data_IF_937027495475
#
_entry.id   IF_937027495475
#
_cell.length_a   1.000
_cell.length_b   1.000
_cell.length_c   1.000
_cell.angle_alpha   90.00
_cell.angle_beta   90.00
_cell.angle_gamma   90.00
#
_symmetry.space_group_name_H-M   'P 1'
#
loop_
_entity.id
_entity.type
_entity.pdbx_description
1 polymer ?
#
# COMPACT_ATOMS: atom_id res chain seq x y z
N UNK A 1 29.66 84.53 -11.41
CA UNK A 1 28.18 83.97 -11.12
C UNK A 1 28.27 82.08 -11.08
N UNK A 2 28.64 81.12 -10.86
CA UNK A 2 28.83 80.10 -11.12
C UNK A 2 27.84 79.30 -10.30
N UNK A 3 26.84 78.70 -10.72
CA UNK A 3 26.22 77.44 -10.18
C UNK A 3 26.65 75.91 -10.42
N UNK A 4 26.90 75.72 -9.11
CA UNK A 4 27.10 74.42 -8.63
C UNK A 4 26.24 73.50 -9.04
N UNK A 5 26.13 71.99 -10.08
CA UNK A 5 25.29 71.02 -10.41
C UNK A 5 25.78 70.18 -9.02
N UNK A 6 24.98 69.96 -8.45
CA UNK A 6 24.84 68.03 -7.44
C UNK A 6 24.61 67.39 -8.29
N UNK A 7 25.18 66.64 -8.38
CA UNK A 7 24.98 64.77 -8.97
C UNK A 7 24.62 63.82 -7.44
N UNK A 8 23.34 63.90 -7.69
CA UNK A 8 22.44 62.49 -6.69
C UNK A 8 23.02 61.24 -7.25
N UNK A 9 23.49 60.47 -6.40
CA UNK A 9 24.05 59.31 -7.05
C UNK A 9 22.67 58.09 -6.66
N UNK A 10 22.01 57.72 -7.37
CA UNK A 10 21.00 56.67 -7.36
C UNK A 10 21.56 55.48 -6.71
N UNK A 11 21.95 54.63 -5.64
CA UNK A 11 21.93 53.42 -5.16
C UNK A 11 20.57 52.61 -5.40
N UNK A 12 21.00 51.68 -6.81
CA UNK A 12 20.20 50.75 -7.35
C UNK A 12 20.66 49.79 -6.19
N UNK A 13 19.87 49.32 -5.49
CA UNK A 13 19.57 48.33 -4.53
C UNK A 13 19.10 46.94 -5.29
N UNK A 14 20.24 46.05 -5.83
CA UNK A 14 19.87 44.89 -6.13
C UNK A 14 18.97 43.81 -4.53
N UNK A 15 18.17 43.80 -5.16
CA UNK A 15 17.23 42.85 -4.48
C UNK A 15 17.53 41.46 -5.08
N UNK A 16 17.94 40.70 -4.07
CA UNK A 16 18.18 39.17 -4.31
C UNK A 16 17.02 38.93 -3.97
N UNK A 17 16.39 37.93 -4.83
CA UNK A 17 14.66 37.01 -4.68
C UNK A 17 15.39 36.05 -4.77
N UNK A 18 15.54 35.87 -3.59
CA UNK A 18 15.68 34.35 -2.92
C UNK A 18 14.71 33.32 -3.49
N UNK A 19 14.95 32.72 -4.58
CA UNK A 19 13.64 31.78 -5.14
C UNK A 19 13.44 30.37 -3.96
N UNK A 20 12.63 30.40 -3.65
CA UNK A 20 12.38 29.33 -2.26
C UNK A 20 12.01 28.35 -3.43
N UNK A 21 12.39 27.81 -4.02
CA UNK A 21 12.08 26.25 -4.73
C UNK A 21 11.50 25.17 -4.14
N UNK A 22 10.37 25.33 -3.78
CA UNK A 22 9.47 24.58 -2.93
C UNK A 22 9.62 23.15 -4.08
N UNK A 23 10.88 22.39 -3.08
CA UNK A 23 11.11 21.27 -3.19
C UNK A 23 9.91 20.42 -3.26
N UNK A 24 9.03 20.01 -4.62
CA UNK A 24 7.98 19.27 -4.28
C UNK A 24 8.10 17.95 -3.63
N UNK A 25 7.63 17.97 -2.41
CA UNK A 25 7.81 16.24 -1.65
C UNK A 25 7.21 15.60 -2.82
N UNK A 26 8.22 14.92 -3.26
CA UNK A 26 7.58 13.69 -4.41
C UNK A 26 6.87 12.34 -3.20
N UNK A 27 6.25 12.27 -3.42
CA UNK A 27 5.33 10.78 -2.28
C UNK A 27 5.78 9.59 -3.67
N UNK A 28 6.54 8.61 -3.15
CA UNK A 28 6.83 7.46 -3.35
C UNK A 28 6.19 6.45 -2.59
N UNK A 29 5.13 6.43 -1.86
CA UNK A 29 4.11 5.23 -1.06
C UNK A 29 2.53 5.78 -1.80
N UNK A 30 2.17 4.47 -1.45
CA UNK A 30 0.47 4.91 -1.72
C UNK A 30 -0.32 5.76 -0.70
N UNK A 31 0.22 6.67 -0.29
CA UNK A 31 -0.32 7.68 0.50
C UNK A 31 0.26 8.92 0.22
N UNK A 32 -0.89 9.90 0.31
CA UNK A 32 -0.98 11.14 0.24
C UNK A 32 -0.79 11.78 -1.34
N UNK A 33 -1.33 10.71 -2.25
CA UNK A 33 -0.90 10.60 -3.21
C UNK A 33 -2.16 11.39 -4.77
N UNK A 34 -3.29 11.69 -3.68
CA UNK A 34 -4.35 12.03 -4.30
C UNK A 34 -4.84 13.44 -3.86
N UNK A 35 -5.41 14.25 -4.17
CA UNK A 35 -5.88 15.34 -3.96
C UNK A 35 -7.30 15.41 -2.54
N UNK A 36 -7.58 14.45 -2.67
CA UNK A 36 -8.69 13.97 -1.59
C UNK A 36 -8.28 13.71 -0.24
N UNK A 37 -6.89 12.66 -0.31
CA UNK A 37 -6.11 12.20 1.25
C UNK A 37 -5.27 13.01 1.45
N UNK A 38 -4.65 13.90 0.33
CA UNK A 38 -3.74 15.41 1.00
C UNK A 38 -4.58 15.97 1.71
N UNK A 39 -6.05 16.35 1.44
CA UNK A 39 -6.47 17.31 2.19
C UNK A 39 -6.92 16.66 3.40
N UNK A 40 -7.41 15.59 3.60
CA UNK A 40 -7.43 14.96 4.86
C UNK A 40 -6.82 13.57 4.96
N UNK A 41 -5.59 13.85 5.71
CA UNK A 41 -4.59 12.34 5.76
C UNK A 41 -5.36 11.28 6.23
N UNK A 42 -6.37 11.70 7.37
CA UNK A 42 -7.69 10.95 8.22
C UNK A 42 -8.00 9.67 7.52
N UNK A 43 -8.12 10.29 5.70
CA UNK A 43 -8.81 9.40 5.32
C UNK A 43 -7.63 8.19 4.19
N UNK A 44 -6.72 8.54 4.38
CA UNK A 44 -5.43 7.98 3.80
C UNK A 44 -5.37 5.81 4.27
N UNK A 45 -5.96 5.15 3.60
CA UNK A 45 -5.21 4.23 3.87
C UNK A 45 -4.04 3.52 3.86
N UNK A 46 -3.05 3.71 4.78
CA UNK A 46 -1.07 3.08 4.49
C UNK A 46 -1.38 2.08 4.00
N UNK A 47 -1.83 0.69 5.14
CA UNK A 47 -1.72 -0.25 4.30
C UNK A 47 -2.51 -1.16 5.23
N UNK A 48 -2.94 -2.41 4.27
CA UNK A 48 -4.17 -3.54 4.98
C UNK A 48 -3.29 -4.42 5.17
N UNK A 49 -3.63 -5.37 5.97
CA UNK A 49 -2.80 -6.53 6.45
C UNK A 49 -4.27 -7.55 6.83
N UNK A 50 -3.62 -8.84 6.50
CA UNK A 50 -5.34 -10.37 6.72
C UNK A 50 -4.01 -11.19 6.79
N UNK A 51 -4.01 -12.10 8.06
CA UNK A 51 -3.18 -13.59 7.78
C UNK A 51 -4.12 -14.03 9.27
N UNK A 52 -3.98 -15.29 9.20
CA UNK A 52 -4.63 -16.52 10.13
C UNK A 52 -4.39 -16.83 11.26
N UNK A 53 -4.21 -16.41 12.86
CA UNK A 53 -4.05 -16.94 13.37
C UNK A 53 -3.58 -18.80 13.18
N UNK A 54 -2.28 -19.06 14.12
CA UNK A 54 -1.91 -20.57 14.36
C UNK A 54 -2.85 -21.50 14.12
N UNK A 55 -3.91 -21.44 15.09
CA UNK A 55 -4.56 -22.24 15.14
C UNK A 55 -5.87 -22.11 14.31
N UNK A 56 -6.02 -21.59 13.44
CA UNK A 56 -6.91 -21.46 12.26
C UNK A 56 -8.20 -20.43 12.68
N UNK A 57 -8.50 -20.21 14.26
CA UNK A 57 -9.31 -19.53 14.73
C UNK A 57 -10.14 -18.69 14.44
N UNK A 58 -8.80 -17.73 14.14
CA UNK A 58 -8.94 -16.23 14.08
C UNK A 58 -8.30 -15.90 12.74
N UNK A 59 -9.11 -14.63 12.11
CA UNK A 59 -8.69 -13.70 11.24
C UNK A 59 -8.38 -12.64 11.51
N UNK A 60 -7.05 -12.02 11.41
CA UNK A 60 -5.91 -11.03 11.80
C UNK A 60 -6.62 -10.01 11.24
N UNK A 61 -6.75 -8.71 11.19
CA UNK A 61 -6.90 -7.39 10.60
C UNK A 61 -6.23 -6.62 10.66
N UNK A 62 -5.75 -5.93 10.05
CA UNK A 62 -4.87 -4.80 10.34
C UNK A 62 -5.12 -3.73 9.38
N UNK A 63 -5.48 -2.26 9.40
CA UNK A 63 -5.99 -1.26 8.67
C UNK A 63 -4.53 0.24 9.22
N UNK A 64 -3.76 0.73 8.62
CA UNK A 64 -2.85 1.67 9.11
C UNK A 64 -3.95 3.12 7.99
N UNK A 65 -3.46 4.07 9.12
CA UNK A 65 -4.09 5.56 8.37
C UNK A 65 -3.12 6.16 8.40
N UNK A 66 -2.54 7.03 7.60
CA UNK A 66 -1.76 7.86 6.98
C UNK A 66 -2.04 9.03 8.69
N UNK A 67 -3.14 9.39 8.61
CA UNK A 67 -2.96 10.48 9.93
C UNK A 67 -2.98 9.72 10.73
N UNK A 68 -2.49 10.58 11.92
CA UNK A 68 -2.13 10.19 13.45
C UNK A 68 -3.43 9.88 14.23
N UNK A 69 -4.28 10.55 13.65
CA UNK A 69 -5.96 10.63 14.27
C UNK A 69 -7.18 10.02 13.27
N UNK A 70 -8.15 9.66 13.51
CA UNK A 70 -9.59 9.08 13.17
C UNK A 70 -10.63 10.39 12.61
N UNK A 71 -11.04 10.06 11.91
CA UNK A 71 -12.20 11.11 11.60
C UNK A 71 -13.21 11.11 12.32
N UNK A 72 -14.25 11.35 13.09
CA UNK A 72 -15.55 11.64 13.16
C UNK A 72 -16.09 11.36 11.89
N UNK A 73 -16.13 12.17 11.10
CA UNK A 73 -16.63 12.20 9.73
C UNK A 73 -17.04 10.94 8.61
N UNK A 74 -15.96 9.60 9.40
CA UNK A 74 -15.31 8.28 8.32
C UNK A 74 -15.91 7.62 8.53
N UNK A 75 -16.07 6.63 7.58
CA UNK A 75 -16.52 5.11 8.25
C UNK A 75 -14.82 4.26 7.69
N UNK A 76 -14.12 4.00 8.37
CA UNK A 76 -13.41 3.07 8.02
C UNK A 76 -13.92 1.45 7.70
N UNK A 77 -13.39 0.74 6.89
CA UNK A 77 -14.30 -0.66 6.53
C UNK A 77 -13.63 -1.40 6.11
N UNK A 78 -13.47 -2.49 6.49
CA UNK A 78 -12.97 -3.94 5.91
C UNK A 78 -13.83 -4.82 5.40
N UNK A 79 -13.73 -4.78 3.96
CA UNK A 79 -14.54 -5.66 3.30
C UNK A 79 -14.17 -7.07 3.07
N UNK A 80 -14.46 -8.30 3.32
CA UNK A 80 -14.60 -9.51 3.71
C UNK A 80 -15.20 -10.63 2.80
N UNK A 81 -14.84 -10.72 1.78
CA UNK A 81 -15.84 -11.34 1.07
C UNK A 81 -15.21 -12.88 0.89
N UNK A 82 -16.64 -13.90 0.76
CA UNK A 82 -16.10 -15.48 1.18
C UNK A 82 -16.69 -16.22 0.30
N UNK A 83 -15.94 -17.18 -0.05
CA UNK A 83 -16.28 -18.62 -0.84
C UNK A 83 -15.55 -19.60 -1.11
N UNK A 84 -15.77 -20.60 -2.12
CA UNK A 84 -15.90 -21.87 -1.25
C UNK A 84 -14.20 -22.01 -2.28
N UNK A 85 -13.66 -21.69 -2.68
CA UNK A 85 -12.36 -21.67 -3.83
C UNK A 85 -12.02 -20.17 -4.29
N UNK A 86 -10.66 -20.29 -4.76
CA UNK A 86 -10.48 -18.84 -5.16
C UNK A 86 -11.25 -18.43 -6.42
N UNK A 87 -11.05 -17.10 -6.43
CA UNK A 87 -12.10 -16.38 -7.80
C UNK A 87 -13.15 -16.54 -7.45
N UNK A 88 -14.19 -16.82 -6.37
CA UNK A 88 -15.28 -17.61 -6.51
C UNK A 88 -16.17 -17.14 -5.31
N UNK A 89 -15.88 -15.89 -5.42
CA UNK A 89 -16.88 -15.30 -3.93
C UNK A 89 -18.30 -15.26 -3.70
N UNK A 90 -18.98 -15.04 -2.82
CA UNK A 90 -20.59 -15.09 -3.00
C UNK A 90 -21.03 -14.51 -1.71
N UNK A 91 -20.94 -14.05 -0.87
CA UNK A 91 -20.93 -13.04 0.35
C UNK A 91 -20.22 -12.35 0.73
N UNK A 92 -20.43 -11.43 1.27
CA UNK A 92 -19.74 -9.70 1.60
C UNK A 92 -19.69 -9.85 3.30
N UNK A 93 -18.97 -10.16 4.13
CA UNK A 93 -19.17 -9.36 5.41
C UNK A 93 -18.30 -8.18 5.99
N UNK A 94 -18.58 -6.79 5.65
CA UNK A 94 -18.49 -5.77 6.20
C UNK A 94 -18.04 -5.57 7.90
N UNK A 95 -17.26 -5.30 7.66
CA UNK A 95 -16.74 -4.43 9.12
C UNK A 95 -16.24 -3.18 9.66
N UNK A 96 -17.29 -2.63 9.67
CA UNK A 96 -17.18 -0.82 9.47
C UNK A 96 -16.90 -0.17 11.12
N UNK A 97 -15.72 0.91 11.24
CA UNK A 97 -15.62 1.46 12.37
C UNK A 97 -15.78 2.91 12.55
N UNK A 98 -15.86 3.21 13.17
CA UNK A 98 -16.43 4.99 13.26
C UNK A 98 -15.84 5.46 14.52
N UNK A 99 -15.87 6.83 14.71
CA UNK A 99 -14.94 7.34 15.92
C UNK A 99 -16.17 8.80 16.35
N UNK A 100 -16.95 8.11 16.56
CA UNK A 100 -18.14 9.81 17.05
C UNK A 100 -17.63 10.72 17.72
N UNK A 101 -16.89 9.99 19.05
CA UNK A 101 -15.95 11.11 19.88
C UNK A 101 -14.61 10.77 19.94
N UNK A 102 -13.71 11.76 20.56
CA UNK A 102 -12.49 11.25 20.79
C UNK A 102 -12.33 9.98 21.77
N UNK A 103 -11.29 9.27 21.28
CA UNK A 103 -10.91 7.66 22.01
C UNK A 103 -11.98 6.76 22.10
N UNK A 104 -13.68 7.36 21.37
CA UNK A 104 -14.92 6.41 20.95
C UNK A 104 -14.91 5.79 20.33
N UNK A 105 -14.90 4.43 20.02
CA UNK A 105 -14.94 3.18 18.60
C UNK A 105 -16.22 2.87 18.99
N UNK A 106 -17.03 2.71 17.74
CA UNK A 106 -18.27 1.98 17.33
C UNK A 106 -17.61 1.55 16.22
N UNK A 107 -17.58 -0.18 16.29
CA UNK A 107 -17.25 -1.03 15.51
C UNK A 107 -18.51 -1.97 15.32
N UNK A 108 -18.98 -2.43 14.13
CA UNK A 108 -19.46 -3.22 13.96
C UNK A 108 -19.36 -4.69 12.92
N UNK A 109 -19.33 -5.83 13.05
CA UNK A 109 -18.76 -6.68 12.35
C UNK A 109 -19.96 -7.63 12.02
N UNK A 110 -20.54 -7.26 10.60
CA UNK A 110 -21.59 -7.33 9.96
C UNK A 110 -22.86 -7.56 10.61
N UNK A 111 -23.38 -8.77 11.26
CA UNK A 111 -24.89 -8.89 12.08
C UNK A 111 -24.66 -9.44 12.74
N UNK A 112 -23.16 -10.10 13.28
CA UNK A 112 -22.84 -11.30 14.13
C UNK A 112 -22.16 -10.58 15.78
N UNK A 113 -21.74 -9.16 15.25
CA UNK A 113 -21.36 -8.59 16.54
C UNK A 113 -20.76 -7.20 16.77
N UNK A 114 -21.04 -6.39 17.74
CA UNK A 114 -20.86 -4.99 17.49
C UNK A 114 -19.49 -4.39 18.84
N UNK A 115 -18.95 -3.44 19.08
CA UNK A 115 -17.94 -2.96 20.18
C UNK A 115 -18.87 -1.74 19.95
N UNK A 116 -18.55 -0.84 21.82
CA UNK A 116 -18.44 0.19 21.67
C UNK A 116 -17.48 0.83 22.94
N UNK A 117 -16.46 1.76 23.31
CA UNK A 117 -15.96 2.27 23.65
C UNK A 117 -14.48 2.51 23.15
N UNK A 118 -13.99 2.68 24.34
CA UNK A 118 -12.41 3.16 24.23
C UNK A 118 -11.67 1.72 23.66
N UNK A 119 -11.24 2.00 22.83
CA UNK A 119 -10.50 0.59 22.42
C UNK A 119 -8.78 1.25 22.36
N UNK A 120 -8.13 2.15 22.88
CA UNK A 120 -6.51 2.28 22.82
C UNK A 120 -6.20 1.94 23.57
N UNK A 121 -6.32 0.96 24.51
CA UNK A 121 -5.54 -0.19 25.02
C UNK A 121 -5.03 -1.24 24.86
N UNK A 122 -3.52 -1.36 24.60
CA UNK A 122 -3.17 -2.63 24.24
C UNK A 122 -4.21 -3.94 24.11
N UNK A 123 -4.77 -4.08 25.40
CA UNK A 123 -5.96 -5.30 24.97
C UNK A 123 -7.06 -5.00 24.37
N UNK A 124 -6.95 -4.24 23.77
CA UNK A 124 -8.57 -4.03 23.05
C UNK A 124 -9.63 -3.49 23.35
N UNK A 125 -10.40 -3.99 22.87
CA UNK A 125 -12.19 -3.87 23.23
C UNK A 125 -12.62 -4.70 22.98
N UNK A 126 -13.58 -5.61 23.50
CA UNK A 126 -14.42 -7.18 23.07
C UNK A 126 -15.85 -6.62 22.60
N UNK A 127 -16.03 -6.98 21.85
CA UNK A 127 -17.57 -7.17 20.86
C UNK A 127 -17.91 -7.90 22.00
N UNK A 128 -19.64 -7.27 21.87
CA UNK A 128 -20.76 -7.63 22.74
C UNK A 128 -20.70 -9.16 22.94
N UNK A 129 -20.73 -9.96 21.95
CA UNK A 129 -20.96 -11.51 21.57
C UNK A 129 -19.68 -12.01 21.75
N UNK A 130 -18.48 -11.40 22.21
CA UNK A 130 -17.27 -11.94 22.35
C UNK A 130 -16.46 -12.54 20.51
N UNK A 131 -17.13 -12.33 19.54
CA UNK A 131 -16.69 -12.99 18.28
C UNK A 131 -15.84 -12.53 17.63
N UNK A 132 -15.31 -10.74 18.31
CA UNK A 132 -13.95 -10.12 18.07
C UNK A 132 -13.66 -9.19 18.93
N UNK A 133 -12.15 -9.00 18.61
CA UNK A 133 -11.75 -7.79 19.52
C UNK A 133 -10.96 -6.72 19.00
N UNK A 134 -11.05 -5.57 19.22
CA UNK A 134 -10.79 -4.09 18.15
C UNK A 134 -9.84 -3.70 19.23
N UNK A 135 -8.79 -3.29 18.47
CA UNK A 135 -8.00 -1.95 18.87
C UNK A 135 -7.47 -0.67 18.12
N UNK A 136 -7.85 0.28 18.66
CA UNK A 136 -7.38 1.78 17.89
C UNK A 136 -6.49 2.45 18.39
N UNK A 137 -5.61 3.36 17.91
CA UNK A 137 -4.83 4.06 18.46
C UNK A 137 -3.45 3.94 17.39
N UNK A 138 -2.46 4.76 17.59
CA UNK A 138 -1.30 4.90 17.02
C UNK A 138 -0.09 3.76 17.22
N UNK A 139 0.20 3.02 16.12
CA UNK A 139 1.22 2.30 16.09
C UNK A 139 2.12 2.36 15.11
N UNK A 140 3.48 1.69 15.35
CA UNK A 140 4.21 1.70 14.19
C UNK A 140 4.01 0.87 13.65
N UNK A 141 4.68 1.54 12.09
CA UNK A 141 4.17 0.97 10.77
C UNK A 141 4.87 -0.56 10.20
N UNK A 142 4.97 -1.62 10.38
CA UNK A 142 5.30 -2.76 9.76
C UNK A 142 5.51 -2.82 8.33
N UNK A 143 5.43 -1.62 7.92
CA UNK A 143 5.41 -1.35 6.32
C UNK A 143 7.01 -0.46 6.12
N UNK A 144 8.30 -1.56 5.15
CA UNK A 144 9.32 -1.12 5.12
C UNK A 144 9.82 -0.80 3.54
N UNK A 145 10.16 0.15 3.19
CA UNK A 145 10.48 0.57 1.65
C UNK A 145 11.77 1.02 1.52
N UNK A 146 13.06 1.25 0.97
CA UNK A 146 13.57 2.15 -0.06
C UNK A 146 13.07 3.36 -0.89
N UNK A 147 12.66 3.81 -0.58
CA UNK A 147 11.42 4.77 -1.22
C UNK A 147 12.44 5.65 -2.18
N UNK A 148 13.49 6.31 -1.89
CA UNK A 148 14.43 6.64 -2.79
C UNK A 148 14.98 5.73 -3.73
N UNK A 149 14.98 4.97 -3.46
CA UNK A 149 16.18 3.71 -4.63
C UNK A 149 15.13 3.58 -5.41
N UNK A 150 13.62 2.95 -5.09
CA UNK A 150 12.94 3.23 -5.62
C UNK A 150 12.55 4.40 -6.86
N UNK A 151 12.40 5.59 -6.46
CA UNK A 151 12.52 7.03 -7.24
C UNK A 151 13.62 6.49 -8.21
N UNK A 152 15.22 6.81 -7.63
CA UNK A 152 16.09 6.83 -8.74
C UNK A 152 16.24 5.98 -9.61
N UNK A 153 15.57 4.42 -9.51
CA UNK A 153 15.39 3.32 -10.34
C UNK A 153 14.24 3.89 -11.50
N UNK A 154 13.44 3.91 -10.98
CA UNK A 154 11.93 4.93 -12.03
C UNK A 154 12.67 6.05 -13.03
N UNK A 155 13.48 6.87 -12.25
CA UNK A 155 14.54 8.44 -12.86
C UNK A 155 15.22 7.38 -13.97
N UNK A 156 15.85 6.32 -13.42
CA UNK A 156 17.04 5.71 -14.55
C UNK A 156 16.19 4.71 -15.70
N UNK A 157 15.34 4.66 -15.59
CA UNK A 157 14.34 3.58 -17.00
C UNK A 157 13.99 4.77 -17.71
N UNK A 158 13.23 6.09 -16.58
CA UNK A 158 12.45 6.81 -17.67
C UNK A 158 13.74 7.82 -18.32
N UNK A 159 14.76 7.53 -17.96
CA UNK A 159 16.18 8.02 -18.92
C UNK A 159 16.20 7.27 -19.92
N UNK A 160 16.58 6.13 -19.93
CA UNK A 160 16.71 5.19 -20.70
C UNK A 160 15.78 5.31 -21.93
N UNK A 161 14.47 5.32 -21.87
CA UNK A 161 12.99 5.09 -22.57
C UNK A 161 13.46 6.76 -22.98
N UNK A 162 13.68 7.67 -22.91
CA UNK A 162 14.01 8.94 -23.18
C UNK A 162 15.14 8.72 -24.13
N UNK A 163 16.17 8.12 -24.07
CA UNK A 163 17.64 8.01 -24.74
C UNK A 163 17.52 7.00 -26.03
N UNK A 164 15.83 6.44 -26.27
CA UNK A 164 15.97 5.65 -27.43
C UNK A 164 15.80 4.20 -27.03
N UNK A 165 15.62 3.69 -26.03
CA UNK A 165 15.26 1.99 -25.64
C UNK A 165 14.14 2.02 -26.31
N UNK A 166 14.02 0.52 -26.97
CA UNK A 166 12.69 0.44 -27.61
C UNK A 166 12.27 -0.52 -26.90
N UNK A 167 10.78 -0.24 -26.79
CA UNK A 167 10.02 -1.30 -26.35
C UNK A 167 9.31 -1.75 -27.28
N UNK A 168 8.93 -3.46 -27.05
CA UNK A 168 8.02 -4.04 -27.66
C UNK A 168 6.73 -3.98 -27.58
N UNK A 169 5.75 -4.79 -28.20
CA UNK A 169 4.14 -4.68 -28.68
C UNK A 169 4.03 -5.14 -27.15
N UNK A 170 4.70 -5.22 -26.04
CA UNK A 170 3.57 -5.55 -24.90
C UNK A 170 4.04 -4.51 -23.86
N UNK A 171 4.68 -3.58 -24.63
CA UNK A 171 5.35 -1.95 -23.40
C UNK A 171 6.10 -2.63 -22.80
N UNK A 172 7.17 -3.70 -22.90
CA UNK A 172 8.52 -4.13 -22.69
C UNK A 172 9.62 -3.54 -22.89
N UNK A 173 10.04 -2.78 -22.05
CA UNK A 173 11.54 -1.96 -22.61
C UNK A 173 12.56 -3.00 -22.58
N UNK A 174 13.45 -2.88 -24.07
CA UNK A 174 14.15 -3.47 -23.90
C UNK A 174 15.65 -3.35 -23.44
N UNK A 175 16.02 -2.88 -22.20
CA UNK A 175 17.19 -2.82 -21.43
C UNK A 175 18.36 -3.31 -21.94
N UNK A 176 19.47 -2.97 -22.36
CA UNK A 176 20.28 -4.32 -21.87
C UNK A 176 20.94 -4.26 -20.69
N UNK A 177 21.89 -5.55 -20.54
CA UNK A 177 22.13 -6.01 -19.28
C UNK A 177 22.96 -4.62 -18.34
N UNK A 178 23.47 -4.13 -18.61
CA UNK A 178 24.10 -2.89 -18.56
C UNK A 178 22.69 -1.77 -17.76
N UNK A 179 22.20 -1.63 -18.63
CA UNK A 179 20.92 -0.77 -18.21
C UNK A 179 20.38 -1.19 -17.11
N UNK A 180 19.80 -2.80 -17.19
CA UNK A 180 18.93 -3.50 -15.80
C UNK A 180 19.63 -3.49 -14.58
N UNK A 181 21.02 -3.64 -15.23
CA UNK A 181 21.91 -3.93 -13.85
C UNK A 181 22.08 -2.38 -13.02
N UNK A 182 22.03 -1.18 -14.02
CA UNK A 182 22.17 0.00 -13.29
C UNK A 182 20.84 0.40 -12.83
N UNK A 183 19.69 -0.25 -13.16
CA UNK A 183 18.19 0.36 -12.70
C UNK A 183 18.46 -0.37 -11.34
N UNK A 184 18.50 -1.79 -11.08
CA UNK A 184 18.84 -2.48 -9.72
C UNK A 184 19.22 -2.38 -8.63
N UNK A 185 20.56 -1.55 -9.26
CA UNK A 185 21.36 -1.16 -8.37
C UNK A 185 21.04 0.65 -7.76
N UNK A 186 19.93 1.37 -8.57
CA UNK A 186 19.78 2.67 -8.25
C UNK A 186 18.48 1.75 -6.95
N UNK A 187 18.13 1.01 -6.93
CA UNK A 187 16.94 0.11 -6.30
C UNK A 187 17.27 0.07 -4.89
N UNK A 188 18.80 -0.58 -4.56
CA UNK A 188 19.35 -1.08 -3.34
C UNK A 188 20.10 0.06 -2.73
N UNK A 189 20.27 1.05 -3.45
CA UNK A 189 20.89 2.56 -2.79
C UNK A 189 19.95 3.21 -2.37
N UNK A 190 20.11 4.09 -1.26
CA UNK A 190 19.96 5.54 -1.03
C UNK A 190 20.74 6.17 -0.99
N UNK A 191 20.51 7.31 -2.03
CA UNK A 191 21.79 8.79 -2.37
C UNK A 191 22.59 8.00 -2.67
N UNK A 192 23.50 6.92 -3.33
CA UNK A 192 24.45 5.98 -3.36
C UNK A 192 25.37 5.43 -2.00
N UNK A 193 24.32 5.68 -1.38
CA UNK A 193 24.40 4.61 -0.24
C UNK A 193 23.86 3.15 0.63
N UNK A 194 24.03 2.53 1.41
CA UNK A 194 22.64 1.47 1.63
C UNK A 194 21.53 1.93 1.84
N UNK A 195 20.84 1.11 1.64
CA UNK A 195 19.51 1.26 1.21
C UNK A 195 18.71 1.86 2.92
N UNK A 196 18.10 2.55 2.66
CA UNK A 196 17.10 3.26 4.21
C UNK A 196 15.59 3.11 3.93
N UNK A 197 15.04 2.39 5.26
CA UNK A 197 13.42 2.77 5.24
C UNK A 197 13.21 4.03 5.53
N UNK A 198 12.25 4.13 4.53
CA UNK A 198 11.60 5.89 4.38
C UNK A 198 11.22 5.69 5.40
N UNK A 199 10.33 4.71 5.78
CA UNK A 199 9.12 4.88 6.51
C UNK A 199 9.06 4.33 8.56
N UNK A 200 10.69 4.53 8.22
CA UNK A 200 11.74 4.16 9.53
C UNK A 200 10.52 5.34 10.77
N UNK A 201 10.40 4.50 11.95
CA UNK A 201 9.78 5.27 12.90
C UNK A 201 8.59 6.28 12.61
N UNK A 202 7.59 5.66 11.42
CA UNK A 202 6.22 6.47 10.89
C UNK A 202 5.33 5.71 12.11
N UNK A 203 4.26 6.11 12.62
CA UNK A 203 3.06 5.88 13.56
C UNK A 203 1.94 6.39 13.05
N UNK A 204 1.25 5.67 12.27
CA UNK A 204 -0.27 5.75 12.03
C UNK A 204 -1.25 5.75 13.11
N UNK A 205 -2.36 6.32 12.31
CA UNK A 205 -3.34 5.81 13.39
C UNK A 205 -4.00 4.37 12.64
N UNK A 206 -3.86 3.51 13.78
CA UNK A 206 -4.37 1.94 13.06
C UNK A 206 -5.32 1.21 13.97
N UNK A 207 -6.06 0.29 13.57
CA UNK A 207 -7.61 -0.57 13.66
C UNK A 207 -6.81 -1.70 13.36
N UNK A 208 -6.72 -2.58 14.87
CA UNK A 208 -6.24 -3.71 14.80
C UNK A 208 -7.47 -4.71 14.91
N UNK A 209 -8.05 -5.98 14.37
CA UNK A 209 -8.90 -6.44 14.68
C UNK A 209 -8.36 -8.00 14.78
N UNK A 210 -8.96 -8.94 15.67
CA UNK A 210 -9.03 -10.42 15.73
C UNK A 210 -10.21 -10.68 15.46
N UNK A 211 -10.94 -11.44 14.62
CA UNK A 211 -11.95 -11.77 14.69
C UNK A 211 -12.20 -12.98 14.32
N UNK A 212 -13.41 -13.98 15.02
CA UNK A 212 -13.65 -15.99 14.96
C UNK A 212 -13.72 -15.52 13.60
N UNK A 213 -13.01 -16.84 12.82
CA UNK A 213 -13.54 -17.23 11.33
C UNK A 213 -14.46 -17.70 10.50
N UNK A 214 -15.57 -17.91 11.57
CA UNK A 214 -16.85 -18.51 11.15
C UNK A 214 -17.61 -17.12 11.00
N UNK A 215 -17.30 -15.84 11.58
CA UNK A 215 -17.91 -14.90 11.22
C UNK A 215 -17.92 -14.33 9.91
N UNK A 216 -16.78 -14.64 9.15
CA UNK A 216 -16.26 -14.66 7.94
C UNK A 216 -16.91 -15.36 6.92
N UNK A 217 -16.62 -16.71 7.35
CA UNK A 217 -16.85 -17.61 6.23
C UNK A 217 -17.99 -18.06 5.98
N UNK A 218 -19.54 -17.53 5.99
CA UNK A 218 -20.53 -18.03 5.46
C UNK A 218 -20.83 -18.50 4.20
N UNK A 219 -19.46 -18.21 3.63
CA UNK A 219 -19.69 -19.01 1.77
C UNK A 219 -18.58 -19.89 1.44
N UNK A 220 -17.75 -20.05 2.86
CA UNK A 220 -16.62 -21.21 2.30
C UNK A 220 -15.47 -20.67 3.00
N UNK A 221 -14.20 -21.19 2.87
CA UNK A 221 -13.12 -20.86 3.49
C UNK A 221 -12.50 -20.03 2.72
N UNK A 222 -12.51 -19.86 1.48
CA UNK A 222 -11.14 -18.81 0.89
C UNK A 222 -12.34 -17.07 1.01
N UNK A 223 -11.33 -16.44 1.54
CA UNK A 223 -11.84 -14.89 2.01
C UNK A 223 -10.24 -13.67 0.49
N UNK A 224 -11.35 -13.14 0.14
CA UNK A 224 -10.37 -12.32 -0.58
C UNK A 224 -10.86 -10.77 0.45
N UNK A 225 -9.97 -9.70 0.53
CA UNK A 225 -9.54 -8.65 1.79
C UNK A 225 -9.49 -7.66 0.80
N UNK A 226 -10.47 -6.51 1.50
CA UNK A 226 -10.03 -5.19 0.62
C UNK A 226 -10.23 -3.89 2.06
N UNK A 227 -9.79 -2.86 2.25
CA UNK A 227 -10.34 -1.69 3.18
C UNK A 227 -10.55 -0.72 2.26
N UNK A 228 -11.56 0.14 3.17
CA UNK A 228 -11.79 1.56 2.20
C UNK A 228 -12.34 2.69 3.26
N UNK A 229 -11.98 3.66 3.00
CA UNK A 229 -12.37 4.79 4.00
C UNK A 229 -13.93 5.74 3.29
N UNK A 230 -14.60 5.56 4.29
CA UNK A 230 -15.87 6.44 3.53
C UNK A 230 -16.59 7.52 4.27
N UNK A 231 -16.93 8.56 3.37
CA UNK A 231 -18.04 9.47 4.06
C UNK A 231 -19.58 8.52 4.17
N UNK A 232 -20.27 9.18 4.31
CA UNK A 232 -21.93 8.48 4.04
C UNK A 232 -22.57 8.72 2.96
N UNK A 233 -21.69 9.28 2.26
CA UNK A 233 -22.13 9.33 0.86
C UNK A 233 -21.06 8.55 -0.46
N UNK A 234 -19.87 8.27 -0.35
CA UNK A 234 -18.85 7.75 -1.36
C UNK A 234 -17.43 7.50 -0.19
N UNK A 235 -17.04 6.91 -1.65
CA UNK A 235 -15.51 6.20 -0.94
C UNK A 235 -14.54 7.15 -1.53
N UNK A 236 -13.95 7.12 -0.30
CA UNK A 236 -12.72 8.14 -0.65
C UNK A 236 -11.56 7.36 -0.64
N UNK A 237 -11.21 6.35 -0.66
CA UNK A 237 -10.06 5.83 -0.46
C UNK A 237 -9.96 4.26 -0.42
N UNK A 238 -9.17 3.71 -1.12
CA UNK A 238 -9.16 2.08 -1.04
C UNK A 238 -8.13 1.62 -0.55
N UNK A 239 -7.35 0.20 -0.62
CA UNK A 239 -6.15 -0.73 0.08
C UNK A 239 -6.84 -2.18 -0.30
N UNK A 240 -6.12 -2.54 -0.81
CA UNK A 240 -5.67 -4.30 -0.93
C UNK A 240 -4.40 -4.90 -0.64
N UNK A 241 -4.10 -5.08 -1.44
CA UNK A 241 -2.97 -5.49 -1.84
C UNK A 241 -1.72 -4.39 -1.89
N UNK A 242 -0.24 -4.69 -1.37
CA UNK A 242 1.31 -3.07 -1.03
C UNK A 242 1.22 -3.15 -2.48
N UNK A 243 1.07 -1.65 -2.26
CA UNK A 243 1.71 -1.05 -3.62
C UNK A 243 0.91 -0.94 -4.73
N UNK A 244 -0.38 -1.26 -4.88
CA UNK A 244 -1.12 -1.17 -6.29
C UNK A 244 -1.11 0.18 -6.81
N UNK A 245 -1.39 1.22 -6.23
CA UNK A 245 -1.62 2.51 -6.71
C UNK A 245 -0.69 3.12 -7.32
N UNK A 246 0.94 2.82 -6.31
CA UNK A 246 2.04 3.14 -6.91
C UNK A 246 2.98 2.46 -7.98
N UNK A 247 2.85 1.29 -7.63
CA UNK A 247 3.82 0.10 -9.11
C UNK A 247 3.08 0.06 -10.46
N UNK A 248 1.51 0.66 -10.10
CA UNK A 248 0.87 -0.29 -11.13
C UNK A 248 -0.14 0.73 -11.79
N UNK A 249 -0.23 2.54 -11.36
CA UNK A 249 -1.31 3.17 -12.04
C UNK A 249 -0.13 4.58 -12.09
N UNK A 250 0.32 4.75 -13.52
CA UNK A 250 0.91 5.78 -13.86
C UNK A 250 2.47 5.83 -13.18
N UNK A 251 3.04 4.78 -13.35
CA UNK A 251 4.43 4.56 -12.66
C UNK A 251 5.73 5.68 -13.39
N UNK A 252 5.50 5.48 -14.61
CA UNK A 252 6.19 6.83 -15.46
C UNK A 252 5.36 7.77 -15.92
N UNK A 253 4.02 8.28 -15.75
CA UNK A 253 3.68 8.82 -16.08
C UNK A 253 3.57 10.54 -15.41
N UNK A 254 3.52 11.80 -15.66
CA UNK A 254 3.76 12.73 -15.22
C UNK A 254 2.40 12.87 -13.79
N UNK A 255 2.92 13.94 -12.77
CA UNK A 255 2.50 13.83 -11.25
C UNK A 255 0.63 13.90 -11.47
N UNK A 256 0.30 14.57 -12.11
CA UNK A 256 -1.15 15.48 -12.39
C UNK A 256 -1.98 13.65 -13.41
N UNK A 257 -1.47 13.60 -14.01
CA UNK A 257 -2.00 11.95 -14.56
C UNK A 257 -2.29 11.15 -13.54
N UNK A 258 -0.63 10.72 -12.79
CA UNK A 258 -1.09 9.29 -12.19
C UNK A 258 -1.93 9.85 -10.94
N UNK A 259 -2.19 10.94 -10.45
CA UNK A 259 -2.63 11.57 -9.00
C UNK A 259 -3.97 11.44 -9.35
N UNK A 260 -4.37 11.61 -11.11
CA UNK A 260 -5.99 11.56 -11.60
C UNK A 260 -6.11 9.81 -11.07
N UNK A 261 -5.55 9.02 -11.60
CA UNK A 261 -5.33 7.32 -12.10
C UNK A 261 -6.17 7.01 -10.96
N UNK A 262 -5.20 8.08 -9.44
CA UNK A 262 -4.50 6.95 -8.48
C UNK A 262 -6.84 7.47 -7.60
N UNK A 263 -6.70 8.54 -7.80
CA UNK A 263 -7.90 9.32 -7.11
C UNK A 263 -9.58 8.76 -8.26
N UNK A 264 -9.24 8.25 -9.42
CA UNK A 264 -10.22 7.33 -9.84
C UNK A 264 -10.58 6.15 -9.22
N UNK A 265 -9.42 5.49 -9.15
CA UNK A 265 -8.93 3.48 -8.51
C UNK A 265 -9.21 3.83 -7.00
N UNK A 266 -9.08 4.91 -6.22
CA UNK A 266 -9.51 5.09 -5.23
C UNK A 266 -11.07 5.04 -4.20
N UNK A 267 -12.02 5.59 -5.72
CA UNK A 267 -13.42 5.95 -5.82
C UNK A 267 -13.99 4.42 -6.19
N UNK A 268 -13.19 3.88 -6.44
CA UNK A 268 -13.54 2.26 -7.55
C UNK A 268 -13.80 1.08 -6.55
N UNK A 269 -14.30 0.02 -6.69
CA UNK A 269 -14.64 -1.18 -5.92
C UNK A 269 -13.63 -2.35 -6.70
N UNK A 270 -13.47 -3.16 -6.27
CA UNK A 270 -13.05 -4.46 -6.70
C UNK A 270 -14.02 -4.76 -8.50
N UNK A 271 -14.87 -4.93 -7.81
CA UNK A 271 -16.23 -5.17 -9.06
C UNK A 271 -16.08 -4.21 -10.46
N UNK A 272 -15.75 -2.89 -10.16
CA UNK A 272 -15.21 -1.96 -11.21
C UNK A 272 -14.17 -1.55 -11.62
N UNK A 273 -13.23 -2.22 -11.36
CA UNK A 273 -11.72 -2.53 -11.20
C UNK A 273 -11.40 -2.17 -12.66
N UNK A 274 -12.14 -3.39 -13.20
CA UNK A 274 -11.86 -3.74 -14.51
C UNK A 274 -11.08 -2.35 -15.70
N UNK A 275 -11.61 -1.52 -15.49
CA UNK A 275 -11.25 -0.30 -16.48
C UNK A 275 -9.81 0.24 -16.18
N UNK A 276 -9.37 -0.40 -15.15
CA UNK A 276 -7.52 -0.16 -15.10
C UNK A 276 -6.47 -1.17 -15.37
N UNK A 277 -7.00 -2.31 -16.08
CA UNK A 277 -6.49 -3.31 -16.35
C UNK A 277 -5.19 -3.11 -17.56
N UNK A 278 -5.80 -2.02 -18.14
CA UNK A 278 -5.20 -1.83 -19.30
C UNK A 278 -3.55 -0.34 -18.95
N UNK A 279 -3.66 0.09 -18.34
CA UNK A 279 -3.22 1.35 -17.08
C UNK A 279 -2.22 0.07 -16.43
N UNK A 280 -2.23 -0.39 -15.78
CA UNK A 280 -1.48 -1.89 -14.82
C UNK A 280 -1.23 -2.84 -16.05
N UNK A 281 -1.71 -2.69 -17.09
CA UNK A 281 -0.45 -3.71 -18.47
C UNK A 281 0.57 -2.64 -18.91
N UNK A 282 0.53 -1.60 -18.96
CA UNK A 282 1.91 -0.76 -19.23
C UNK A 282 2.52 -0.53 -18.14
N UNK A 283 2.47 -0.62 -16.92
CA UNK A 283 2.94 -0.43 -15.90
C UNK A 283 3.63 -2.08 -15.82
N UNK A 284 3.35 -3.07 -15.75
CA UNK A 284 3.80 -4.26 -15.78
C UNK A 284 4.53 -4.65 -17.18
N UNK A 285 4.69 -4.06 -18.26
CA UNK A 285 5.48 -3.98 -19.33
C UNK A 285 6.84 -3.74 -19.08
N UNK A 286 7.01 -2.53 -18.01
CA UNK A 286 7.96 -1.91 -17.27
C UNK A 286 8.80 -2.96 -16.53
N UNK A 287 7.92 -3.44 -15.33
CA UNK A 287 8.52 -4.44 -14.41
C UNK A 287 9.19 -5.43 -15.27
N UNK A 288 8.55 -5.87 -16.18
CA UNK A 288 9.11 -6.78 -16.67
C UNK A 288 10.47 -7.05 -17.25
N UNK A 289 10.63 -5.85 -17.70
CA UNK A 289 12.08 -5.54 -18.66
C UNK A 289 13.12 -5.17 -17.01
N UNK A 290 12.85 -5.18 -16.02
CA UNK A 290 13.84 -4.81 -14.63
C UNK A 290 14.69 -5.83 -15.18
N UNK A 291 14.72 -6.79 -15.40
CA UNK A 291 15.60 -8.45 -15.06
C UNK A 291 15.99 -8.14 -16.43
N UNK A 292 16.14 -7.31 -17.17
CA UNK A 292 16.73 -7.50 -19.09
C UNK A 292 16.18 -8.51 -19.79
N UNK A 293 15.03 -9.29 -19.43
CA UNK A 293 14.21 -9.96 -20.20
C UNK A 293 12.81 -9.57 -20.35
N UNK A 294 11.96 -9.45 -21.25
CA UNK A 294 10.48 -9.70 -21.30
C UNK A 294 9.91 -10.70 -21.64
N UNK A 295 8.75 -11.05 -20.69
CA UNK A 295 7.89 -12.04 -21.51
C UNK A 295 8.26 -13.34 -20.31
N UNK A 296 8.87 -12.91 -18.82
CA UNK A 296 9.01 -14.00 -18.06
C UNK A 296 8.84 -13.60 -16.24
N UNK A 297 7.90 -12.41 -16.56
CA UNK A 297 6.81 -12.21 -15.26
C UNK A 297 6.08 -13.07 -15.27
N UNK A 298 5.14 -13.02 -13.44
CA UNK A 298 3.91 -14.29 -12.86
C UNK A 298 3.16 -13.75 -13.96
N UNK A 299 2.22 -15.20 -14.56
CA UNK A 299 1.08 -15.36 -15.33
C UNK A 299 1.26 -14.87 -17.03
N UNK A 300 1.90 -14.54 -16.97
CA UNK A 300 2.61 -14.06 -18.63
C UNK A 300 2.04 -15.05 -19.77
N UNK A 301 1.26 -14.81 -20.27
CA UNK A 301 0.77 -15.70 -21.62
C UNK A 301 1.20 -15.76 -22.68
N UNK A 302 2.02 -16.81 -22.60
CA UNK A 302 3.12 -16.27 -23.66
C UNK A 302 2.52 -16.73 -25.27
N UNK A 303 1.41 -17.20 -25.17
CA UNK A 303 0.86 -17.92 -26.39
C UNK A 303 -0.08 -16.69 -27.14
N UNK A 304 -0.60 -15.64 -26.07
CA UNK A 304 -1.64 -14.90 -26.28
C UNK A 304 -0.45 -13.45 -27.53
N UNK A 305 -1.69 -12.91 -28.02
CA UNK A 305 -0.68 -11.39 -29.02
C UNK A 305 0.17 -10.79 -27.53
N UNK A 306 1.16 -10.29 -28.05
CA UNK A 306 2.22 -9.51 -27.70
C UNK A 306 1.59 -8.57 -26.41
N UNK A 307 0.45 -7.79 -27.02
CA UNK A 307 0.11 -6.98 -25.83
C UNK A 307 -1.00 -6.85 -24.72
N UNK A 308 -1.25 -8.35 -24.91
CA UNK A 308 -2.15 -9.06 -24.18
C UNK A 308 -1.55 -10.27 -23.69
N UNK A 309 -0.43 -10.35 -23.12
CA UNK A 309 0.42 -11.51 -22.76
C UNK A 309 0.63 -10.65 -21.16
N UNK A 310 0.50 -9.47 -20.80
CA UNK A 310 0.09 -9.20 -18.95
C UNK A 310 -1.04 -9.35 -18.81
N UNK A 311 -1.61 -9.84 -19.91
CA UNK A 311 -3.98 -8.96 -19.13
C UNK A 311 -4.08 -10.23 -17.98
N UNK A 312 -3.25 -11.61 -17.76
CA UNK A 312 -4.00 -12.30 -16.71
C UNK A 312 -3.23 -11.71 -15.23
N UNK A 313 -1.96 -11.44 -14.87
CA UNK A 313 -1.55 -11.01 -13.97
C UNK A 313 -2.07 -9.36 -13.59
N UNK A 314 -2.55 -8.75 -14.95
CA UNK A 314 -3.29 -7.47 -14.56
C UNK A 314 -4.90 -7.26 -14.42
N UNK A 315 -5.21 -8.40 -14.46
CA UNK A 315 -7.10 -8.56 -14.40
C UNK A 315 -6.56 -8.86 -12.76
N UNK A 316 -5.82 -10.24 -12.31
CA UNK A 316 -5.34 -10.63 -10.95
C UNK A 316 -5.08 -8.90 -10.33
N UNK A 317 -4.48 -8.03 -10.32
CA UNK A 317 -4.04 -7.26 -9.58
C UNK A 317 -4.90 -5.97 -9.60
N UNK A 318 -5.83 -5.99 -10.81
CA UNK A 318 -7.06 -4.75 -10.78
C UNK A 318 -8.01 -5.06 -9.77
N UNK A 319 -8.13 -6.38 -9.70
CA UNK A 319 -9.02 -6.73 -8.50
C UNK A 319 -8.45 -6.25 -7.11
N UNK A 320 -7.73 -6.24 -6.95
CA UNK A 320 -6.85 -5.40 -5.60
C UNK A 320 -7.37 -6.20 -4.32
N UNK A 321 -7.53 -7.33 -4.25
CA UNK A 321 -8.08 -8.20 -2.56
C UNK A 321 -6.74 -8.96 -2.48
N UNK A 322 -6.22 -9.08 -0.57
CA UNK A 322 -5.59 -10.24 -0.22
C UNK A 322 -6.53 -11.12 -0.59
N UNK A 323 -6.09 -11.96 -0.57
CA UNK A 323 -6.68 -13.60 -0.70
C UNK A 323 -6.22 -14.39 0.21
N UNK A 324 -7.17 -14.80 1.31
CA UNK A 324 -6.71 -15.36 2.19
C UNK A 324 -7.47 -17.30 2.73
N UNK A 325 -6.77 -18.46 2.79
CA UNK A 325 -6.86 -19.25 3.09
C UNK A 325 -7.22 -19.50 4.39
N UNK A 326 -8.62 -19.86 4.98
CA UNK A 326 -8.68 -19.47 6.25
C UNK A 326 -8.52 -20.66 6.98
N UNK A 327 -8.50 -21.77 6.09
CA UNK A 327 -8.73 -23.09 6.46
C UNK A 327 -7.03 -23.39 7.12
N UNK A 328 -6.42 -22.20 7.02
CA UNK A 328 -4.98 -22.81 6.91
C UNK A 328 -4.31 -21.70 8.21
N UNK A 329 -3.74 -21.78 9.38
CA UNK A 329 -2.73 -20.86 9.98
C UNK A 329 -1.41 -20.73 9.81
N UNK A 330 -0.67 -21.36 8.82
CA UNK A 330 0.66 -21.14 7.99
C UNK A 330 0.66 -19.95 7.17
N UNK A 331 1.06 -19.11 7.35
CA UNK A 331 0.96 -17.75 6.52
C UNK A 331 2.26 -17.15 6.29
N UNK A 332 2.94 -17.80 5.36
CA UNK A 332 4.83 -17.46 5.17
C UNK A 332 4.82 -16.94 3.62
N UNK A 333 3.62 -16.94 2.51
CA UNK A 333 4.32 -16.52 1.33
C UNK A 333 2.76 -15.36 0.99
N UNK A 334 3.46 -14.09 0.54
CA UNK A 334 2.38 -13.54 0.14
C UNK A 334 1.97 -13.81 -1.29
N UNK A 335 1.10 -13.79 -1.96
CA UNK A 335 -0.02 -14.30 -2.98
C UNK A 335 0.51 -15.98 -3.07
N UNK A 336 0.51 -16.57 -1.95
CA UNK A 336 0.77 -18.02 -1.87
C UNK A 336 -0.79 -18.51 -2.69
N UNK A 337 -2.23 -17.82 -2.36
CA UNK A 337 -3.38 -18.61 -2.52
C UNK A 337 -3.60 -18.33 -4.10
N UNK A 338 -2.99 -17.02 -4.64
CA UNK A 338 -2.92 -16.67 -5.86
C UNK A 338 -1.86 -17.82 -7.13
N UNK A 339 -0.78 -17.96 -6.09
CA UNK A 339 0.18 -18.71 -6.91
C UNK A 339 0.32 -20.50 -6.96
N UNK A 340 -0.98 -20.80 -5.82
CA UNK A 340 -0.84 -22.15 -5.82
C UNK A 340 -2.65 -22.18 -6.66
N UNK A 341 -3.03 -21.26 -7.02
CA UNK A 341 -4.27 -21.37 -8.42
C UNK A 341 -4.11 -21.31 -9.64
N UNK A 342 -2.69 -20.65 -10.01
CA UNK A 342 -2.84 -19.73 -10.95
C UNK A 342 -1.74 -20.05 -11.25
N UNK A 343 -0.39 -20.11 -11.01
CA UNK A 343 0.91 -20.62 -11.06
C UNK A 343 1.76 -21.95 -11.29
N UNK A 344 0.31 -22.48 -10.67
CA UNK A 344 0.96 -24.17 -10.15
C UNK A 344 1.62 -24.42 -9.21
N UNK A 345 2.07 -23.30 -8.18
CA UNK A 345 3.03 -23.92 -7.12
C UNK A 345 2.27 -24.53 -6.33
N UNK A 346 1.88 -25.98 -6.29
CA UNK A 346 0.62 -26.84 -5.44
C UNK A 346 1.24 -26.87 -4.28
N UNK A 347 2.82 -26.55 -3.31
CA UNK A 347 2.75 -26.80 -2.09
C UNK A 347 2.79 -25.59 -1.86
N UNK A 348 2.15 -24.56 -1.93
CA UNK A 348 0.99 -23.39 -1.13
C UNK A 348 -0.36 -23.61 -1.00
N UNK A 349 -0.99 -24.85 -1.31
CA UNK A 349 -2.32 -24.99 -1.09
C UNK A 349 -2.73 -24.60 0.32
N UNK A 350 -1.60 -25.59 1.45
CA UNK A 350 -1.53 -25.28 2.71
C UNK A 350 -1.40 -24.25 3.62
N UNK A 351 -0.84 -23.26 2.48
CA UNK A 351 -0.38 -21.69 3.05
C UNK A 351 -1.76 -20.73 3.00
N UNK A 352 -1.86 -19.91 4.16
CA UNK A 352 -3.05 -18.79 3.99
C UNK A 352 -3.02 -17.92 2.85
N UNK A 353 -1.72 -17.41 2.63
CA UNK A 353 -1.90 -16.54 1.86
C UNK A 353 -2.12 -14.92 2.82
N UNK A 354 -2.28 -14.36 2.12
CA UNK A 354 -2.61 -12.93 2.97
C UNK A 354 -1.35 -12.17 3.14
N UNK A 355 -1.35 -11.25 3.68
CA UNK A 355 -0.28 -10.71 4.44
C UNK A 355 -0.26 -10.35 5.76
N UNK A 356 0.92 -10.87 6.25
CA UNK A 356 1.34 -10.87 8.00
C UNK A 356 2.30 -9.58 8.14
N UNK A 357 2.31 -9.17 9.09
CA UNK A 357 3.36 -7.94 9.65
C UNK A 357 4.54 -8.71 9.73
N UNK A 358 6.12 -7.97 9.83
CA UNK A 358 7.47 -8.04 9.65
C UNK A 358 7.45 -9.23 7.88
N UNK A 359 6.28 -9.27 7.23
CA UNK A 359 6.58 -9.82 5.60
C UNK A 359 6.92 -8.81 4.40
N UNK A 360 8.37 -8.79 4.45
CA UNK A 360 9.14 -8.18 2.57
C UNK A 360 8.26 -8.41 1.66
N UNK A 361 6.97 -7.64 1.58
CA UNK A 361 6.11 -7.54 0.80
C UNK A 361 6.45 -6.49 -0.50
N UNK A 362 7.91 -5.79 -0.17
CA UNK A 362 8.00 -4.54 -1.76
C UNK A 362 8.61 -5.52 -2.25
N UNK A 363 9.67 -6.49 -1.83
CA UNK A 363 10.92 -6.88 -2.69
C UNK A 363 10.32 -8.36 -3.17
N UNK A 364 9.32 -8.88 -2.61
CA UNK A 364 8.61 -10.36 -3.26
C UNK A 364 7.49 -9.60 -4.26
N UNK A 365 6.92 -8.60 -3.97
CA UNK A 365 5.76 -8.06 -5.01
C UNK A 365 6.33 -7.68 -5.85
N UNK A 366 7.53 -7.21 -6.23
CA UNK A 366 8.40 -6.39 -7.50
C UNK A 366 9.10 -7.14 -7.87
N UNK A 367 9.56 -8.32 -7.15
CA UNK A 367 10.45 -9.72 -7.94
C UNK A 367 8.98 -10.32 -8.64
N UNK A 368 7.96 -10.89 -7.92
CA UNK A 368 6.81 -11.21 -8.91
C UNK A 368 6.27 -10.72 -9.91
N UNK A 369 6.78 -9.27 -10.01
CA UNK A 369 6.08 -8.67 -10.98
C UNK A 369 7.20 -8.42 -12.48
N UNK A 370 8.49 -8.20 -11.75
CA UNK A 370 9.54 -8.99 -12.79
C UNK A 370 9.94 -9.80 -13.25
N UNK A 371 10.42 -10.89 -13.06
CA UNK A 371 10.38 -12.75 -13.67
C UNK A 371 9.88 -13.57 -12.33
N UNK A 372 8.69 -13.44 -12.28
CA UNK A 372 8.10 -14.56 -11.35
C UNK A 372 8.91 -14.77 -10.05
N UNK A 373 10.03 -14.60 -9.80
CA UNK A 373 10.92 -14.57 -8.19
C UNK A 373 10.54 -14.31 -7.04
N UNK A 374 10.96 -14.54 -5.75
CA UNK A 374 11.29 -13.31 -4.94
C UNK A 374 12.03 -12.91 -3.98
N UNK A 375 13.28 -12.31 -5.48
CA UNK A 375 14.12 -11.61 -5.17
C UNK A 375 15.06 -11.19 -6.17
N UNK A 376 14.51 -10.75 -6.99
CA UNK A 376 14.79 -10.28 -8.49
C UNK A 376 15.32 -8.76 -8.50
N UNK A 377 14.27 -8.37 -7.57
CA UNK A 377 14.16 -7.07 -6.98
C UNK A 377 14.69 -6.51 -5.52
N UNK A 378 15.34 -5.84 -5.09
CA UNK A 378 15.82 -6.06 -3.94
C UNK A 378 16.05 -4.14 -3.51
N UNK A 379 15.61 -3.55 -3.13
CA UNK A 379 15.70 -2.30 -2.45
C UNK A 379 16.10 -2.03 -0.93
N UNK A 380 17.04 -3.50 -0.67
CA UNK A 380 18.05 -3.32 0.08
C UNK A 380 17.58 -3.19 1.62
N UNK A 381 16.08 -3.02 1.78
CA UNK A 381 16.31 -2.84 3.15
C UNK A 381 14.99 -4.25 3.48
N UNK A 382 15.07 -4.86 4.19
CA UNK A 382 14.76 -6.40 4.40
C UNK A 382 13.50 -7.09 6.08
N UNK A 383 13.86 -5.75 6.51
CA UNK A 383 12.77 -5.36 7.67
C UNK A 383 12.76 -4.29 8.45
N UNK A 384 11.46 -4.13 8.85
CA UNK A 384 11.39 -2.77 9.54
C UNK A 384 12.59 -2.87 11.10
N UNK A 385 12.52 -1.51 11.78
CA UNK A 385 13.41 -1.01 12.95
C UNK A 385 13.11 -1.40 14.26
N UNK A 386 11.68 -2.29 14.07
CA UNK A 386 10.90 -2.94 14.95
C UNK A 386 10.23 -4.08 14.86
N UNK A 387 10.44 -5.06 15.57
CA UNK A 387 9.52 -6.46 15.64
C UNK A 387 8.39 -6.48 15.99
N UNK A 388 7.19 -6.83 15.15
CA UNK A 388 5.83 -6.88 15.18
C UNK A 388 5.29 -8.01 15.37
N UNK A 389 4.58 -8.78 15.89
CA UNK A 389 3.69 -9.97 16.32
C UNK A 389 2.98 -10.33 15.22
N UNK A 390 3.17 -11.70 14.82
CA UNK A 390 2.22 -11.79 13.85
C UNK A 390 1.03 -12.95 14.64
N UNK A 391 1.75 -13.10 16.21
CA UNK A 391 0.42 -13.77 17.15
C UNK A 391 -0.01 -13.43 18.33
N UNK A 392 0.49 -12.38 18.83
CA UNK A 392 0.07 -11.70 20.31
C UNK A 392 -0.41 -10.43 19.30
N UNK A 393 -1.73 -10.32 20.08
CA UNK A 393 -2.36 -8.46 19.78
C UNK A 393 -2.06 -7.73 20.61
N UNK A 394 -1.93 -6.35 20.26
CA UNK A 394 -2.87 -6.20 18.89
C UNK A 394 -1.70 -6.13 17.39
N UNK A 395 -1.10 -7.02 17.61
CA UNK A 395 0.06 -7.33 16.73
C UNK A 395 1.60 -6.28 16.20
N UNK A 396 1.19 -4.95 16.20
CA UNK A 396 1.92 -4.05 15.70
C UNK A 396 2.51 -3.63 17.21
N UNK A 397 4.02 -3.27 16.52
CA UNK A 397 4.78 -2.64 17.92
C UNK A 397 4.16 -1.59 18.39
N UNK A 398 4.47 -1.03 19.82
CA UNK A 398 3.95 0.61 19.82
C UNK A 398 4.83 1.21 19.02
N UNK A 399 3.74 3.05 19.66
CA UNK A 399 4.73 3.72 18.28
C UNK A 399 5.78 4.47 19.23
N UNK A 400 6.48 4.75 18.02
CA UNK A 400 7.96 5.89 18.62
C UNK A 400 7.49 6.42 18.84
N UNK A 401 8.23 6.91 20.57
CA UNK A 401 8.05 7.95 21.77
C UNK A 401 8.98 9.18 21.31
N UNK A 402 9.81 8.42 20.35
CA UNK A 402 10.97 10.14 19.89
C UNK A 402 10.60 10.87 18.53
N UNK A 403 9.50 10.25 17.52
CA UNK A 403 9.32 10.06 16.47
C UNK A 403 7.98 11.40 17.01
N UNK A 404 7.00 10.98 18.24
CA UNK A 404 5.65 11.79 18.50
C UNK A 404 5.81 12.19 20.08
N UNK A 405 6.69 13.21 20.32
CA UNK A 405 6.90 13.32 21.83
C UNK A 405 6.16 14.35 22.24
N UNK A 406 4.45 14.80 21.51
CA UNK A 406 3.64 15.63 22.17
C UNK A 406 2.44 14.98 22.28
N UNK A 407 2.00 13.66 22.12
CA UNK A 407 0.83 12.68 22.06
C UNK A 407 -0.12 12.23 23.35
N UNK A 408 0.77 12.53 24.17
CA UNK A 408 0.37 11.81 25.57
C UNK A 408 -0.34 13.38 25.98
N UNK A 409 0.39 14.52 26.20
CA UNK A 409 -0.61 15.74 26.17
C UNK A 409 -0.79 17.10 25.73
N UNK A 410 -1.00 17.07 24.44
CA UNK A 410 -1.33 18.16 23.79
C UNK A 410 -2.70 17.62 22.81
N UNK A 411 -3.62 17.80 23.55
CA UNK A 411 -5.35 18.33 22.87
C UNK A 411 -5.80 19.80 22.66
N UNK A 412 -4.31 20.25 22.47
CA UNK A 412 -5.13 21.65 21.84
C UNK A 412 -3.94 22.21 21.19
N UNK A 413 -4.39 22.42 19.77
CA UNK A 413 -3.27 23.51 19.10
C UNK A 413 -4.60 22.64 17.50
N UNK A 414 -5.88 23.30 17.05
CA UNK A 414 -5.96 23.49 15.46
C UNK A 414 -7.02 23.97 15.82
N UNK A 415 -6.59 25.44 15.56
CA UNK A 415 -7.59 26.86 15.46
C UNK A 415 -7.31 26.92 13.76
#
# INVERSE_FOLDING_TARGET
MVWQLRSRKWRVGLAALAGVTAAGAAHASDHLDTPTVIADPRADIGDVYAWMSPDSRQVNLVMTIVGHTFSDKLQYVFHVDSGPRFGATSTTTSIVCRFPARKELECKAGDADYARGNATTPAGLRGHNHRFRVFAGLRDDPFFNNVRGTRAAYEKAAAALRNGTAVDAAGCPNFDATTSQAILDEWRHTDGGQGKNFLAGWTPASIVISIDRDVLTRSGPMLAIWGATATSDRQLDRAGRPLTGNALLGTLADEDVSNKLKEEYNAATPATSARFIQEIQKSLGLYDSFDGHCGNQLLVDRQAEPSLRSRPLATLLADDRLWVNSASGVCTQLFAVELANLAGRHELLTDCGGRSPNYDAVNIYRSLLADASNNSVDDGVHRDERVHSATVFPFLAAPDAQAYPGNEQNGTADK
#
